data_IF_063149731018
#
_entry.id   IF_063149731018
#
_cell.length_a   1.000
_cell.length_b   1.000
_cell.length_c   1.000
_cell.angle_alpha   90.00
_cell.angle_beta   90.00
_cell.angle_gamma   90.00
#
_symmetry.space_group_name_H-M   'P 1'
#
loop_
_entity.id
_entity.type
_entity.pdbx_description
1 polymer ?
#
# COMPACT_ATOMS: atom_id res chain seq x y z
N UNK A 1 -1.27 1.98 -24.02
CA UNK A 1 -2.64 0.88 -23.50
C UNK A 1 -2.28 -0.29 -22.74
N UNK A 2 -3.08 -0.87 -21.74
CA UNK A 2 -2.19 -2.22 -20.94
C UNK A 2 -2.83 -3.16 -21.75
N UNK A 3 -2.70 -4.45 -22.13
CA UNK A 3 -3.10 -5.63 -22.55
C UNK A 3 -3.49 -6.09 -21.72
N UNK A 4 -4.83 -7.03 -21.73
CA UNK A 4 -5.15 -8.44 -20.72
C UNK A 4 -3.86 -9.23 -20.13
N UNK A 5 -2.35 -9.43 -21.17
CA UNK A 5 -1.44 -9.89 -20.33
C UNK A 5 -0.60 -9.66 -19.52
N UNK A 6 -1.06 -8.16 -19.33
CA UNK A 6 0.01 -7.15 -18.50
C UNK A 6 -0.87 -7.16 -17.15
N UNK A 7 -2.23 -7.82 -17.22
CA UNK A 7 -2.86 -7.50 -15.74
C UNK A 7 -2.86 -8.85 -14.72
N UNK A 8 -3.01 -8.63 -13.56
CA UNK A 8 -2.71 -9.91 -12.92
C UNK A 8 -4.00 -9.89 -11.77
N UNK A 9 -4.35 -11.01 -11.15
CA UNK A 9 -5.58 -10.99 -10.28
C UNK A 9 -5.17 -9.71 -9.30
N UNK A 10 -6.51 -9.52 -8.57
CA UNK A 10 -6.63 -8.38 -8.24
C UNK A 10 -6.20 -6.83 -8.43
N UNK A 11 -5.45 -7.08 -9.48
CA UNK A 11 -5.31 -5.30 -9.92
C UNK A 11 -6.59 -4.15 -9.98
N UNK A 12 -6.13 -3.25 -10.02
CA UNK A 12 -7.49 -2.03 -10.18
C UNK A 12 -7.01 -1.31 -11.69
N UNK A 13 -8.54 -1.37 -11.95
CA UNK A 13 -8.34 -0.55 -13.58
C UNK A 13 -9.26 -0.16 -13.27
N UNK A 14 -9.25 1.08 -14.59
CA UNK A 14 -10.53 1.86 -15.10
C UNK A 14 -10.70 1.79 -16.36
N UNK A 15 -12.29 1.61 -16.67
CA UNK A 15 -12.43 1.37 -17.91
C UNK A 15 -13.32 2.56 -18.73
N UNK A 16 -12.79 2.94 -19.90
CA UNK A 16 -13.23 3.70 -20.34
C UNK A 16 -14.02 3.23 -21.40
N UNK A 17 -14.25 2.40 -22.36
CA UNK A 17 -14.88 2.03 -23.23
C UNK A 17 -14.71 0.59 -22.85
N UNK A 18 -16.08 0.15 -22.88
CA UNK A 18 -16.94 -1.66 -22.86
C UNK A 18 -17.42 -2.02 -24.63
N UNK A 19 -17.02 -2.52 -24.98
CA UNK A 19 -17.80 -3.22 -26.38
C UNK A 19 -18.47 -2.40 -27.32
N UNK A 20 -17.49 -1.11 -27.42
CA UNK A 20 -17.78 0.05 -28.48
C UNK A 20 -18.22 0.67 -27.68
N UNK A 21 -18.80 0.82 -26.05
CA UNK A 21 -19.69 1.66 -25.46
C UNK A 21 -18.93 2.61 -24.29
N UNK A 22 -18.95 3.93 -24.66
CA UNK A 22 -18.16 5.33 -23.86
C UNK A 22 -18.77 4.80 -22.78
N UNK A 23 -18.22 4.82 -21.41
CA UNK A 23 -18.87 4.14 -20.10
C UNK A 23 -18.58 6.05 -19.28
N UNK A 24 -19.19 6.94 -19.53
CA UNK A 24 -18.95 8.10 -18.80
C UNK A 24 -17.79 8.98 -18.48
N UNK A 25 -18.20 10.30 -18.54
CA UNK A 25 -16.88 11.32 -18.54
C UNK A 25 -15.92 10.69 -17.74
N UNK A 26 -15.79 9.61 -16.92
CA UNK A 26 -14.39 9.73 -16.16
C UNK A 26 -13.95 8.18 -15.85
N UNK A 27 -14.42 7.39 -17.01
CA UNK A 27 -14.29 5.89 -16.63
C UNK A 27 -15.10 5.31 -15.67
N UNK A 28 -14.88 4.02 -15.35
CA UNK A 28 -15.66 3.55 -14.52
C UNK A 28 -14.75 2.53 -13.58
N UNK A 29 -13.86 2.60 -12.69
CA UNK A 29 -13.46 1.32 -11.67
C UNK A 29 -13.56 0.16 -11.66
N UNK A 30 -12.59 -0.67 -12.06
CA UNK A 30 -13.18 -1.87 -11.27
C UNK A 30 -12.13 -2.79 -11.01
N UNK A 31 -12.20 -4.19 -10.68
CA UNK A 31 -11.31 -5.01 -10.07
C UNK A 31 -10.97 -6.54 -10.78
N UNK A 32 -9.87 -6.98 -11.30
CA UNK A 32 -9.73 -8.13 -12.53
C UNK A 32 -9.92 -9.33 -11.08
N UNK A 33 -11.36 -9.68 -10.86
CA UNK A 33 -11.32 -11.08 -10.33
C UNK A 33 -10.60 -12.11 -10.79
N UNK A 34 -10.57 -12.36 -12.47
CA UNK A 34 -10.03 -13.55 -12.49
C UNK A 34 -9.62 -13.05 -14.30
N UNK A 35 -8.84 -14.41 -14.74
CA UNK A 35 -7.97 -13.59 -15.92
C UNK A 35 -8.07 -14.99 -16.57
N UNK A 36 -8.75 -15.56 -17.66
CA UNK A 36 -8.91 -16.35 -18.79
C UNK A 36 -7.64 -16.40 -20.10
N UNK A 37 -7.67 -17.92 -19.70
CA UNK A 37 -6.68 -18.25 -21.22
C UNK A 37 -6.98 -18.74 -22.15
N UNK A 38 -7.22 -18.19 -23.48
CA UNK A 38 -7.80 -18.94 -24.74
C UNK A 38 -5.74 -19.30 -25.40
N UNK A 39 -6.05 -20.81 -25.73
CA UNK A 39 -4.17 -20.96 -26.60
C UNK A 39 -2.90 -20.30 -25.62
N UNK A 40 -3.26 -20.79 -24.79
CA UNK A 40 -1.59 -20.38 -23.78
C UNK A 40 -2.00 -18.76 -23.58
N UNK A 41 -2.27 -17.85 -24.24
CA UNK A 41 -2.34 -16.66 -23.72
C UNK A 41 -3.49 -16.05 -23.22
N UNK A 42 -3.52 -15.19 -22.12
CA UNK A 42 -4.76 -14.41 -21.64
C UNK A 42 -5.29 -13.70 -22.35
N UNK A 43 -6.54 -14.15 -22.72
CA UNK A 43 -7.27 -12.86 -23.90
C UNK A 43 -8.42 -12.54 -23.23
N UNK A 44 -8.89 -12.59 -22.19
CA UNK A 44 -9.86 -12.47 -21.13
C UNK A 44 -9.61 -12.15 -20.02
N UNK A 45 -9.93 -10.61 -19.33
CA UNK A 45 -10.17 -10.38 -17.98
C UNK A 45 -11.52 -10.47 -17.50
N UNK A 46 -11.85 -11.01 -16.74
CA UNK A 46 -12.73 -11.12 -15.86
C UNK A 46 -12.80 -9.62 -14.38
N UNK A 47 -13.64 -8.64 -14.63
CA UNK A 47 -13.83 -7.58 -13.90
C UNK A 47 -14.86 -6.87 -13.07
N UNK A 48 -14.86 -6.96 -11.67
CA UNK A 48 -15.72 -6.94 -10.85
C UNK A 48 -16.27 -4.92 -10.98
N UNK A 49 -16.84 -4.62 -11.48
CA UNK A 49 -17.24 -2.90 -11.41
C UNK A 49 -17.58 -2.10 -9.88
N UNK A 50 -17.10 -1.05 -9.66
CA UNK A 50 -17.27 -0.72 -8.47
C UNK A 50 -18.33 0.10 -8.23
N UNK A 51 -19.64 -0.22 -7.14
CA UNK A 51 -20.97 0.32 -7.11
C UNK A 51 -22.34 -0.81 -7.57
N UNK A 52 -21.99 -0.98 -8.80
CA UNK A 52 -22.94 -1.81 -9.22
C UNK A 52 -22.77 -3.09 -9.24
N UNK A 53 -21.73 -4.00 -8.47
CA UNK A 53 -21.19 -4.97 -8.12
C UNK A 53 -21.53 -6.56 -9.85
N UNK A 54 -21.44 -5.43 -11.28
CA UNK A 54 -21.73 -5.86 -12.13
C UNK A 54 -20.29 -6.85 -12.21
N UNK A 55 -20.02 -8.13 -12.76
CA UNK A 55 -19.19 -8.48 -13.48
C UNK A 55 -19.19 -8.38 -15.36
N UNK A 56 -18.13 -8.03 -15.66
CA UNK A 56 -17.47 -7.71 -16.83
C UNK A 56 -16.72 -8.84 -17.31
N UNK A 57 -16.54 -8.64 -18.80
CA UNK A 57 -15.81 -9.54 -19.46
C UNK A 57 -14.57 -8.61 -20.27
N UNK A 58 -13.66 -8.04 -20.21
CA UNK A 58 -13.11 -7.31 -20.88
C UNK A 58 -12.33 -8.22 -21.53
N UNK A 59 -11.43 -7.31 -23.01
CA UNK A 59 -10.90 -8.12 -23.99
C UNK A 59 -9.87 -6.83 -24.36
N UNK A 60 -9.04 -7.37 -25.08
CA UNK A 60 -7.80 -6.71 -26.01
C UNK A 60 -8.16 -5.03 -26.76
N UNK A 61 -9.54 -5.46 -27.09
CA UNK A 61 -10.56 -4.23 -27.80
C UNK A 61 -10.80 -3.15 -26.86
N UNK A 62 -11.13 -3.35 -25.57
CA UNK A 62 -12.04 -2.89 -24.66
C UNK A 62 -10.30 -1.53 -24.33
N UNK A 63 -10.84 -0.16 -24.09
CA UNK A 63 -10.27 0.66 -23.54
C UNK A 63 -10.19 0.72 -21.95
N UNK A 64 -8.76 0.50 -21.07
CA UNK A 64 -9.05 0.20 -19.99
C UNK A 64 -7.16 1.08 -19.57
N UNK A 65 -7.21 1.66 -18.31
CA UNK A 65 -6.11 1.84 -17.64
C UNK A 65 -5.79 1.07 -16.44
N UNK A 66 -4.47 0.58 -15.82
CA UNK A 66 -4.14 -0.03 -14.57
C UNK A 66 -4.46 1.52 -13.55
N UNK A 67 -4.80 1.35 -12.43
CA UNK A 67 -4.93 2.45 -11.60
C UNK A 67 -3.95 1.81 -10.42
N UNK A 68 -3.19 2.79 -10.13
CA UNK A 68 -1.66 2.76 -9.11
C UNK A 68 -2.86 1.67 -8.18
N UNK A 69 -2.40 0.98 -7.34
CA UNK A 69 -2.66 0.44 -6.23
C UNK A 69 -2.70 1.47 -5.10
N UNK A 70 -3.69 2.36 -4.97
CA UNK A 70 -4.24 3.24 -3.76
C UNK A 70 -4.55 2.21 -2.94
N UNK A 71 -3.67 2.60 -1.82
CA UNK A 71 -3.23 2.06 -0.46
C UNK A 71 -4.76 2.58 0.35
N UNK A 72 -5.84 2.33 -0.19
CA UNK A 72 -7.85 2.82 0.38
C UNK A 72 -7.97 2.00 1.59
N UNK A 73 -7.33 3.24 2.70
CA UNK A 73 -7.40 2.94 4.39
C UNK A 73 -9.06 1.51 4.28
N UNK A 74 -8.30 0.77 4.65
CA UNK A 74 -9.61 0.00 5.56
C UNK A 74 -10.66 0.72 6.50
N UNK A 75 -11.45 0.79 5.94
CA UNK A 75 -12.08 0.87 7.47
C UNK A 75 -12.33 -0.28 8.43
N UNK A 76 -11.22 0.30 9.68
CA UNK A 76 -11.66 -0.94 10.30
C UNK A 76 -12.74 -0.96 11.30
N UNK A 77 -13.71 -1.91 10.88
CA UNK A 77 -14.70 -2.38 11.79
C UNK A 77 -13.71 -3.47 13.14
N UNK A 78 -14.15 -2.87 14.49
CA UNK A 78 -13.46 -3.10 15.57
C UNK A 78 -13.44 -4.75 15.89
N UNK A 79 -12.32 -5.43 15.66
CA UNK A 79 -12.34 -6.36 16.16
C UNK A 79 -11.37 -6.41 17.55
N UNK A 80 -12.12 -6.39 18.24
CA UNK A 80 -11.02 -6.28 19.69
C UNK A 80 -10.36 -8.48 19.79
N UNK A 81 -9.53 -8.08 19.75
CA UNK A 81 -8.00 -9.17 20.25
C UNK A 81 -7.71 -8.84 21.44
N UNK A 82 -7.56 -10.10 22.84
CA UNK A 82 -7.33 -10.16 23.60
C UNK A 82 -5.87 -9.73 23.54
N UNK A 83 -5.78 -8.72 24.67
CA UNK A 83 -4.11 -8.09 25.22
C UNK A 83 -3.19 -9.30 25.80
N UNK A 84 -2.63 -9.62 25.66
CA UNK A 84 -1.29 -10.69 26.13
C UNK A 84 -0.33 -9.62 27.02
N UNK A 85 -0.82 -9.82 28.69
CA UNK A 85 -0.59 -9.28 29.80
C UNK A 85 1.01 -9.80 29.91
N UNK A 86 2.44 -9.14 29.65
CA UNK A 86 3.24 -9.83 30.23
C UNK A 86 4.28 -8.79 29.86
N UNK A 87 4.48 -8.12 28.95
CA UNK A 87 5.78 -7.65 28.11
C UNK A 87 6.35 -5.87 28.43
N UNK A 88 7.04 -6.18 28.89
CA UNK A 88 7.45 -4.96 29.63
C UNK A 88 8.84 -4.61 28.22
N UNK A 89 8.15 -3.84 27.50
CA UNK A 89 8.46 -2.97 26.82
C UNK A 89 9.23 -1.45 27.70
N UNK A 90 10.75 -1.73 27.49
CA UNK A 90 11.05 -0.29 27.57
C UNK A 90 10.35 0.54 26.75
N UNK A 91 9.57 1.53 26.78
CA UNK A 91 8.74 2.33 26.26
C UNK A 91 9.86 2.74 25.00
N UNK A 92 9.79 2.96 23.35
CA UNK A 92 10.76 3.48 22.75
C UNK A 92 10.93 5.05 23.07
N UNK A 93 11.52 5.84 22.74
CA UNK A 93 12.30 7.10 23.09
C UNK A 93 10.89 7.90 22.48
N UNK A 94 10.30 8.16 23.75
CA UNK A 94 9.32 9.14 22.87
C UNK A 94 9.89 10.42 22.39
N UNK A 95 10.02 10.83 21.26
CA UNK A 95 10.15 11.94 20.93
C UNK A 95 8.32 12.59 20.50
N UNK A 96 8.37 13.77 21.55
CA UNK A 96 7.35 14.37 21.76
C UNK A 96 7.32 15.20 20.53
N UNK A 97 7.65 14.60 19.00
CA UNK A 97 8.23 15.51 17.38
C UNK A 97 6.93 14.50 17.01
N UNK A 98 6.64 13.54 16.78
CA UNK A 98 5.21 13.27 15.99
C UNK A 98 4.05 14.07 15.99
N UNK A 99 3.37 14.87 14.64
CA UNK A 99 2.76 15.43 14.58
C UNK A 99 1.46 15.09 15.08
N UNK A 100 0.84 15.74 15.60
CA UNK A 100 -0.82 15.39 15.97
C UNK A 100 -1.55 14.26 14.81
N UNK A 101 -1.51 14.73 13.56
CA UNK A 101 -2.21 13.64 12.61
C UNK A 101 -1.52 12.24 11.94
N UNK A 102 0.10 12.05 12.63
CA UNK A 102 0.32 11.21 12.76
C UNK A 102 0.21 10.40 14.37
N UNK A 103 -0.51 10.38 15.34
CA UNK A 103 -0.84 9.75 16.42
C UNK A 103 -2.03 9.03 16.31
N UNK A 104 -1.80 7.70 16.02
CA UNK A 104 -3.29 7.23 15.51
C UNK A 104 -3.92 6.94 16.69
N UNK A 105 -5.04 6.55 17.14
CA UNK A 105 -6.11 6.16 18.22
C UNK A 105 -4.53 5.24 19.24
N UNK A 106 -4.52 5.31 20.75
CA UNK A 106 -3.75 4.43 21.72
C UNK A 106 -1.70 5.05 21.03
N UNK A 107 -1.58 5.89 20.86
CA UNK A 107 -0.58 6.39 20.18
C UNK A 107 0.58 5.22 19.32
N UNK A 108 -0.68 4.31 18.72
CA UNK A 108 0.38 3.88 17.47
C UNK A 108 0.81 4.52 16.64
N UNK A 109 1.89 5.35 16.15
CA UNK A 109 2.46 5.54 14.85
C UNK A 109 2.20 4.40 14.04
N UNK A 110 1.91 5.44 12.13
CA UNK A 110 2.13 5.00 11.33
C UNK A 110 2.98 3.70 11.13
N UNK A 111 4.41 3.99 11.57
CA UNK A 111 5.60 3.24 11.11
C UNK A 111 5.68 2.38 12.41
N UNK A 112 5.16 1.85 13.27
CA UNK A 112 4.68 0.95 14.95
C UNK A 112 3.43 0.68 13.85
N UNK A 113 2.52 0.97 13.17
CA UNK A 113 1.35 0.21 12.82
C UNK A 113 2.25 -0.87 11.16
N UNK A 114 3.05 -0.28 10.97
CA UNK A 114 3.78 -0.74 9.80
C UNK A 114 4.29 -2.20 9.88
N UNK A 115 4.98 -2.09 11.54
CA UNK A 115 5.48 -2.89 12.35
C UNK A 115 4.95 -4.38 12.25
N UNK A 116 3.28 -4.04 12.93
CA UNK A 116 2.84 -5.18 12.81
C UNK A 116 2.56 -6.05 12.04
N UNK A 117 2.23 -5.20 10.74
CA UNK A 117 1.89 -5.77 9.59
C UNK A 117 3.24 -6.77 8.30
N UNK A 118 3.93 -6.57 9.15
CA UNK A 118 5.42 -6.88 8.32
C UNK A 118 6.05 -7.95 8.44
N UNK A 119 6.15 -9.30 7.69
CA UNK A 119 7.75 -9.81 8.45
C UNK A 119 9.03 -9.14 8.82
N UNK A 120 9.65 -10.06 9.29
CA UNK A 120 10.94 -9.27 9.66
C UNK A 120 12.04 -8.43 8.87
N UNK A 121 12.10 -9.46 7.55
CA UNK A 121 12.92 -9.42 6.44
C UNK A 121 12.07 -8.00 5.62
N UNK A 122 10.72 -7.88 5.38
CA UNK A 122 10.32 -7.10 5.07
C UNK A 122 10.07 -5.91 6.05
N UNK A 123 10.03 -6.19 7.44
CA UNK A 123 10.32 -4.69 8.23
C UNK A 123 11.56 -3.88 7.97
N UNK A 124 12.80 -4.98 8.31
CA UNK A 124 14.17 -4.39 8.25
C UNK A 124 14.31 -3.52 6.13
N UNK A 125 13.72 -4.14 5.16
CA UNK A 125 14.02 -3.25 4.33
C UNK A 125 13.48 -2.33 4.24
N UNK A 126 12.00 -1.88 4.69
CA UNK A 126 11.34 -0.99 5.07
C UNK A 126 12.02 0.40 5.71
N UNK A 127 12.71 -0.44 6.95
CA UNK A 127 13.82 1.01 7.57
C UNK A 127 15.23 1.42 6.38
N UNK A 128 15.50 0.27 5.93
CA UNK A 128 16.74 0.13 5.02
C UNK A 128 16.26 0.89 3.72
N UNK A 129 15.11 1.25 3.23
CA UNK A 129 14.17 2.22 2.41
C UNK A 129 14.58 3.40 3.09
N UNK A 130 13.50 3.78 4.52
CA UNK A 130 13.56 4.80 4.36
C UNK A 130 14.94 5.52 5.12
N UNK A 131 15.61 4.98 5.58
CA UNK A 131 17.15 5.78 5.71
C UNK A 131 17.59 6.31 4.42
N UNK A 132 17.38 5.27 3.39
CA UNK A 132 18.12 5.72 1.79
C UNK A 132 17.14 6.81 1.27
N UNK A 133 16.01 7.31 1.84
CA UNK A 133 15.32 8.22 1.05
C UNK A 133 15.52 9.85 1.64
N UNK A 134 15.66 9.14 3.14
CA UNK A 134 16.11 10.77 3.61
C UNK A 134 17.61 10.96 3.64
N UNK A 135 18.58 9.92 3.34
CA UNK A 135 19.53 10.60 3.05
C UNK A 135 19.78 11.13 1.54
N UNK A 136 19.11 10.65 0.61
CA UNK A 136 18.94 11.39 -0.65
C UNK A 136 18.42 12.25 -0.91
N UNK A 137 17.58 12.69 0.44
CA UNK A 137 16.62 14.13 0.71
C UNK A 137 17.47 15.14 0.77
N UNK A 138 18.34 14.87 1.67
CA UNK A 138 19.14 15.57 2.70
C UNK A 138 19.82 16.98 1.58
N UNK A 139 19.58 18.10 2.30
CA UNK A 139 19.49 19.67 1.60
C UNK A 139 18.82 20.23 0.53
N UNK A 140 18.10 19.38 -0.17
CA UNK A 140 17.44 19.31 -1.51
C UNK A 140 15.55 18.98 -1.20
N UNK A 141 15.44 18.66 0.11
CA UNK A 141 13.83 18.96 0.11
C UNK A 141 13.20 19.72 1.29
N UNK A 142 13.63 19.25 2.52
CA UNK A 142 12.78 19.57 3.74
C UNK A 142 14.20 20.29 4.23
N UNK A 143 13.60 20.72 5.68
CA UNK A 143 14.61 21.15 6.81
C UNK A 143 15.78 19.58 7.13
N UNK A 144 17.31 20.23 6.83
CA UNK A 144 18.36 19.63 7.09
C UNK A 144 17.94 18.89 8.73
N UNK A 145 17.68 19.54 9.24
CA UNK A 145 17.96 19.13 10.83
C UNK A 145 16.44 17.99 10.89
N UNK A 146 15.58 18.38 10.35
CA UNK A 146 14.40 17.39 10.27
C UNK A 146 14.48 16.36 9.37
N UNK A 147 15.11 15.91 8.06
CA UNK A 147 16.09 15.12 7.79
C UNK A 147 16.77 14.04 7.94
N UNK A 148 17.69 14.61 8.69
CA UNK A 148 18.66 13.77 9.94
C UNK A 148 18.08 12.99 11.11
N UNK A 149 16.81 13.93 11.85
CA UNK A 149 16.23 13.45 12.83
C UNK A 149 15.19 12.29 12.34
N UNK A 150 14.93 12.57 11.29
CA UNK A 150 14.51 10.90 10.97
C UNK A 150 15.39 9.96 10.09
N UNK A 151 16.32 10.27 9.34
CA UNK A 151 17.65 9.44 9.40
C UNK A 151 17.97 8.67 11.05
N UNK A 152 17.67 8.89 11.75
CA UNK A 152 18.50 8.58 13.14
C UNK A 152 17.31 7.73 13.63
N UNK A 153 15.65 8.01 13.64
CA UNK A 153 14.87 7.74 13.66
C UNK A 153 14.55 6.13 13.37
N UNK A 154 14.89 5.97 11.85
CA UNK A 154 14.83 4.76 11.01
C UNK A 154 15.91 4.00 11.54
N UNK A 155 17.18 4.47 11.75
CA UNK A 155 18.34 3.63 11.95
C UNK A 155 18.38 3.27 13.49
N UNK A 156 17.69 3.56 14.86
CA UNK A 156 17.90 3.11 15.62
C UNK A 156 16.47 2.09 15.69
N UNK A 157 15.30 1.78 15.13
CA UNK A 157 14.88 1.55 14.91
C UNK A 157 15.42 0.17 14.01
N UNK A 158 15.90 -0.26 13.20
CA UNK A 158 16.47 -1.18 12.32
C UNK A 158 17.82 -1.96 13.12
N UNK A 159 18.42 -1.04 14.33
CA UNK A 159 19.25 -1.61 15.32
C UNK A 159 18.34 -2.47 16.52
N UNK A 160 17.42 -1.60 16.45
CA UNK A 160 16.75 -2.54 17.21
C UNK A 160 16.29 -3.89 17.21
N UNK A 161 15.46 -4.29 15.79
CA UNK A 161 15.59 -5.23 15.10
C UNK A 161 16.55 -6.16 14.72
N UNK A 162 17.64 -5.74 14.32
CA UNK A 162 18.93 -6.33 13.98
C UNK A 162 19.19 -7.13 15.71
N UNK A 163 19.21 -6.50 16.89
CA UNK A 163 19.77 -6.99 18.21
C UNK A 163 18.68 -8.10 18.33
N UNK A 164 17.81 -8.26 17.87
CA UNK A 164 16.81 -9.53 18.10
C UNK A 164 16.74 -10.84 17.59
N UNK A 165 17.64 -10.80 16.73
CA UNK A 165 18.12 -11.63 15.52
C UNK A 165 19.30 -12.34 16.49
#
# INVERSE_FOLDING_TARGET
MIKIHELNQSDRIIIYNYKGMNIADGGHCATVIDLSKKNFEYDTAIVRTDGQEKVLELTDEDYFDKLPISHKKMESKSIHSPRIKGLKITPPLKSDRTPAHYAGTDNVDVIEFTRQQFGNEEWIAAMKFNIIKYTTRLGRKDDIDKELDKIIDYAQRLKEELAHE
#
